data_IF_399160933240
#
_entry.id   IF_399160933240
#
_cell.length_a   1.000
_cell.length_b   1.000
_cell.length_c   1.000
_cell.angle_alpha   90.00
_cell.angle_beta   90.00
_cell.angle_gamma   90.00
#
_symmetry.space_group_name_H-M   'P 1'
#
loop_
_entity.id
_entity.type
_entity.pdbx_description
1 polymer ?
#
# COMPACT_ATOMS: atom_id res chain seq x y z
N UNK A 1 3.72 15.01 8.40
CA UNK A 1 3.32 14.69 8.08
C UNK A 1 2.37 13.83 7.42
N UNK A 2 2.84 13.29 6.80
CA UNK A 2 1.44 12.48 6.21
C UNK A 2 0.93 11.11 6.56
N UNK A 3 0.73 11.89 7.86
CA UNK A 3 0.17 10.21 8.32
C UNK A 3 -1.37 9.99 7.78
N UNK A 4 -2.05 11.36 7.16
CA UNK A 4 -3.18 10.85 6.56
C UNK A 4 -3.12 10.31 5.27
N UNK A 5 -2.08 9.71 4.59
CA UNK A 5 -1.84 8.86 3.82
C UNK A 5 -1.39 8.01 3.80
N UNK A 6 -0.83 7.29 5.09
CA UNK A 6 -0.35 6.29 5.33
C UNK A 6 -1.07 5.41 6.04
N UNK A 7 -0.77 4.17 6.16
CA UNK A 7 -1.62 3.26 7.23
C UNK A 7 -0.60 2.14 7.88
N UNK A 8 -0.48 2.11 9.10
CA UNK A 8 0.75 1.21 9.92
C UNK A 8 0.64 -0.14 10.03
N UNK A 9 1.15 -0.81 9.45
CA UNK A 9 1.43 -2.40 9.90
C UNK A 9 1.89 -3.07 10.90
N UNK A 10 1.94 -4.08 11.50
CA UNK A 10 3.31 -4.36 12.26
C UNK A 10 3.31 -6.04 11.59
N UNK A 11 4.41 -5.75 11.17
CA UNK A 11 5.21 -7.08 10.52
C UNK A 11 6.58 -7.67 11.23
N UNK A 12 6.36 -8.88 11.99
CA UNK A 12 7.77 -9.53 12.64
C UNK A 12 7.96 -8.75 13.70
N UNK A 13 7.10 -7.46 14.16
CA UNK A 13 7.62 -7.03 15.53
C UNK A 13 7.91 -5.58 15.25
N UNK A 14 7.95 -5.45 13.69
CA UNK A 14 8.38 -4.11 13.50
C UNK A 14 7.08 -3.60 12.58
N UNK A 15 6.94 -2.10 12.48
CA UNK A 15 5.52 -1.17 12.25
C UNK A 15 6.32 -1.06 10.53
N UNK A 16 5.57 -0.45 10.27
CA UNK A 16 5.77 -0.61 8.67
C UNK A 16 4.77 0.68 8.20
N UNK A 17 4.56 1.63 6.96
CA UNK A 17 3.99 2.39 6.43
C UNK A 17 3.57 1.80 5.17
N UNK A 18 1.94 2.03 5.34
CA UNK A 18 1.43 1.13 3.70
C UNK A 18 1.54 3.04 3.09
N UNK A 19 1.79 3.23 1.78
CA UNK A 19 1.58 4.56 1.25
C UNK A 19 0.98 4.21 0.22
N UNK A 20 0.49 4.44 -0.89
CA UNK A 20 0.06 4.71 -2.40
C UNK A 20 0.64 5.79 -2.81
N UNK A 21 1.80 5.75 -3.68
CA UNK A 21 2.21 6.88 -4.10
C UNK A 21 1.79 6.88 -5.88
N UNK A 22 2.32 7.20 -6.78
CA UNK A 22 2.40 7.19 -8.15
C UNK A 22 2.80 6.25 -8.63
N UNK A 23 4.27 5.96 -7.95
CA UNK A 23 5.17 4.76 -8.35
C UNK A 23 4.10 3.50 -8.48
N UNK A 24 3.81 3.20 -7.00
CA UNK A 24 2.87 2.40 -6.46
C UNK A 24 1.54 1.91 -7.43
N UNK A 25 0.99 3.11 -7.90
CA UNK A 25 -0.22 3.13 -8.63
C UNK A 25 0.04 2.78 -10.11
N UNK A 26 1.24 3.26 -10.61
CA UNK A 26 2.25 2.54 -11.80
C UNK A 26 2.23 1.07 -11.98
N UNK A 27 2.71 0.69 -10.81
CA UNK A 27 2.96 -0.66 -10.55
C UNK A 27 1.80 -1.53 -10.22
N UNK A 28 0.58 -0.81 -9.58
CA UNK A 28 -0.49 -1.66 -10.04
C UNK A 28 -1.46 -1.96 -11.08
N UNK A 29 -1.23 -0.59 -11.70
CA UNK A 29 -1.62 -0.54 -13.05
C UNK A 29 -0.88 -1.56 -13.92
N UNK A 30 -0.15 -1.75 -14.19
CA UNK A 30 0.31 -2.77 -14.87
C UNK A 30 0.42 -4.13 -14.49
N UNK A 31 0.03 -4.87 -13.48
CA UNK A 31 -0.62 -5.89 -12.82
C UNK A 31 -1.71 -6.41 -12.73
N UNK A 32 -2.66 -5.31 -12.48
CA UNK A 32 -4.22 -5.21 -12.32
C UNK A 32 -5.10 -5.19 -13.62
N UNK A 33 -4.30 -3.92 -14.72
CA UNK A 33 -4.84 -2.68 -15.32
C UNK A 33 -5.39 -2.27 -14.26
N UNK A 34 -5.78 -1.51 -13.38
CA UNK A 34 -5.98 -0.86 -12.58
C UNK A 34 -6.50 -0.72 -10.89
N UNK A 35 -6.84 0.23 -10.25
CA UNK A 35 -7.06 0.04 -9.47
C UNK A 35 -8.69 -0.78 -8.90
N UNK A 36 -9.54 -0.88 -9.54
CA UNK A 36 -10.69 -1.41 -9.73
C UNK A 36 -10.37 -2.99 -10.05
N UNK A 37 -9.80 -2.88 -10.79
CA UNK A 37 -9.68 -4.37 -10.39
C UNK A 37 -8.62 -5.18 -9.67
N UNK A 38 -7.93 -4.58 -9.22
CA UNK A 38 -7.13 -4.82 -7.77
C UNK A 38 -8.38 -5.26 -6.54
N UNK A 39 -9.29 -4.63 -6.76
CA UNK A 39 -9.96 -4.41 -5.60
C UNK A 39 -11.09 -6.05 -5.33
N UNK A 40 -11.00 -5.65 -7.34
CA UNK A 40 -12.31 -6.72 -7.43
C UNK A 40 -11.36 -8.08 -7.61
N UNK A 41 -9.83 -8.20 -7.45
CA UNK A 41 -9.57 -9.36 -7.26
C UNK A 41 -9.11 -9.51 -5.67
N UNK A 42 -9.12 -9.06 -5.11
CA UNK A 42 -8.78 -9.09 -3.72
C UNK A 42 -9.75 -9.73 -3.24
N UNK A 43 -11.19 -8.82 -3.53
CA UNK A 43 -12.70 -9.71 -2.91
C UNK A 43 -13.04 -10.90 -3.36
N UNK A 44 -12.64 -11.51 -4.41
CA UNK A 44 -13.16 -12.38 -5.47
C UNK A 44 -11.96 -13.36 -5.35
N UNK A 45 -10.51 -13.33 -4.70
CA UNK A 45 -9.69 -14.20 -4.71
C UNK A 45 -10.48 -15.88 -4.40
N UNK A 46 -10.52 -16.91 -4.67
CA UNK A 46 -11.38 -18.09 -4.61
C UNK A 46 -9.88 -18.80 -4.36
N UNK A 47 -8.78 -19.04 -5.03
CA UNK A 47 -7.62 -19.47 -4.23
C UNK A 47 -6.86 -18.96 -2.99
N UNK A 48 -6.50 -19.52 -2.18
CA UNK A 48 -6.18 -18.95 -1.04
C UNK A 48 -4.82 -18.67 -0.78
N UNK A 49 -4.07 -19.47 -2.07
CA UNK A 49 -2.74 -19.57 -2.19
C UNK A 49 -2.36 -18.00 -2.69
N UNK A 50 -3.11 -17.69 -3.89
CA UNK A 50 -3.26 -16.84 -4.83
C UNK A 50 -3.56 -15.30 -4.13
N UNK A 51 -4.34 -15.49 -3.48
CA UNK A 51 -4.51 -14.81 -2.16
C UNK A 51 -3.49 -13.88 -1.66
N UNK A 52 -3.09 -14.91 -0.52
CA UNK A 52 -1.71 -15.11 0.04
C UNK A 52 -0.84 -14.03 -0.68
N UNK A 53 -0.79 -14.76 -1.93
CA UNK A 53 0.51 -13.75 -2.95
C UNK A 53 0.46 -12.88 -3.57
N UNK A 54 -1.02 -12.83 -3.92
CA UNK A 54 -1.19 -11.11 -3.87
C UNK A 54 -1.29 -10.28 -2.83
N UNK A 55 -1.32 -10.75 -1.48
CA UNK A 55 -1.60 -9.31 -0.36
C UNK A 55 0.14 -9.31 -0.05
N UNK A 56 0.61 -10.57 0.11
CA UNK A 56 2.03 -10.47 0.10
C UNK A 56 2.87 -9.56 -0.61
N UNK A 57 2.40 -9.26 -2.10
CA UNK A 57 2.65 -8.79 -3.19
C UNK A 57 2.44 -7.17 -2.76
N UNK A 58 1.40 -6.86 -2.62
CA UNK A 58 0.52 -5.45 -2.33
C UNK A 58 1.44 -5.01 -1.00
N UNK A 59 1.66 -5.54 0.04
CA UNK A 59 2.36 -5.27 1.34
C UNK A 59 4.15 -4.81 1.30
N UNK A 60 4.70 -5.49 0.59
CA UNK A 60 5.80 -5.10 -0.12
C UNK A 60 5.77 -4.02 -1.02
N UNK A 61 5.26 -3.82 -1.75
CA UNK A 61 4.81 -2.43 -2.67
C UNK A 61 4.79 -1.55 -1.90
N UNK A 62 3.57 -1.08 -0.89
CA UNK A 62 2.85 -0.47 -0.48
C UNK A 62 4.07 0.02 1.16
N UNK A 63 4.82 -1.08 1.59
CA UNK A 63 5.43 -1.07 2.72
C UNK A 63 6.77 0.19 2.26
N UNK A 64 7.24 -0.96 0.97
CA UNK A 64 8.20 -0.05 0.13
C UNK A 64 8.12 1.40 -0.17
N UNK A 65 7.49 1.82 -0.80
CA UNK A 65 7.10 3.18 -0.86
C UNK A 65 7.74 3.80 0.43
N UNK A 66 6.94 4.24 1.70
CA UNK A 66 7.45 5.08 2.97
C UNK A 66 8.96 4.61 2.89
N UNK A 67 9.65 3.22 2.74
CA UNK A 67 11.29 3.23 2.84
C UNK A 67 11.77 4.27 1.88
N UNK A 68 10.86 3.94 0.57
CA UNK A 68 12.19 4.90 -0.45
C UNK A 68 11.80 6.00 -0.74
N UNK A 69 11.00 6.53 0.09
CA UNK A 69 10.83 8.26 0.51
C UNK A 69 11.73 8.85 1.84
N UNK A 70 11.61 7.42 2.98
CA UNK A 70 12.73 8.07 3.45
C UNK A 70 14.36 7.89 3.04
N UNK A 71 14.61 7.04 2.36
CA UNK A 71 15.84 7.30 1.71
C UNK A 71 15.99 8.64 0.41
N UNK A 72 14.85 8.91 -0.23
CA UNK A 72 15.56 9.59 -0.76
C UNK A 72 15.74 11.22 -0.18
N UNK A 73 14.72 11.15 1.47
CA UNK A 73 15.12 12.46 1.93
C UNK A 73 16.03 12.30 3.23
N UNK A 74 17.11 10.77 3.16
CA UNK A 74 17.69 10.69 4.12
C UNK A 74 18.78 10.09 3.41
N UNK A 75 19.33 10.39 2.01
CA UNK A 75 20.55 9.84 1.84
C UNK A 75 21.76 9.65 2.05
N UNK A 76 21.80 9.89 3.46
CA UNK A 76 23.21 9.03 4.21
C UNK A 76 22.72 8.20 5.16
N UNK A 77 21.45 8.15 5.15
CA UNK A 77 21.10 7.10 5.93
C UNK A 77 19.88 6.08 5.57
N UNK A 78 20.13 5.21 4.70
CA UNK A 78 18.64 4.64 4.29
C UNK A 78 19.00 3.39 4.55
N UNK A 79 17.69 3.09 4.69
CA UNK A 79 17.17 1.92 5.31
C UNK A 79 17.05 0.57 3.68
N UNK A 80 17.34 -0.43 4.50
CA UNK A 80 16.92 -1.53 3.24
C UNK A 80 15.54 -2.07 3.29
N UNK A 81 14.80 -2.25 1.78
CA UNK A 81 13.72 -2.38 1.19
C UNK A 81 13.05 -3.79 2.00
N UNK A 82 12.03 -4.00 2.17
CA UNK A 82 11.32 -4.99 2.79
C UNK A 82 11.09 -5.97 1.34
N UNK A 83 11.66 -7.59 1.61
CA UNK A 83 11.53 -8.23 0.73
C UNK A 83 10.34 -9.24 0.49
N UNK A 84 9.95 -9.41 -0.62
CA UNK A 84 8.53 -10.64 -0.48
C UNK A 84 8.96 -11.53 0.81
N UNK A 85 10.42 -12.24 0.38
CA UNK A 85 10.54 -13.58 1.54
C UNK A 85 10.66 -12.46 2.97
N UNK A 86 10.72 -11.60 3.29
CA UNK A 86 10.54 -11.15 4.40
C UNK A 86 8.85 -11.09 5.15
N UNK A 87 8.08 -10.91 3.81
CA UNK A 87 7.24 -10.67 4.33
C UNK A 87 6.45 -12.26 4.48
N UNK A 88 6.67 -13.11 3.88
CA UNK A 88 6.11 -13.92 3.68
C UNK A 88 6.86 -14.88 5.16
N UNK A 89 7.71 -14.66 5.24
CA UNK A 89 8.51 -15.51 6.28
C UNK A 89 8.07 -15.15 7.95
N UNK A 90 8.06 -13.80 7.73
CA UNK A 90 7.88 -13.07 9.65
C UNK A 90 6.16 -12.22 9.23
N UNK A 91 5.11 -13.50 8.39
CA UNK A 91 3.88 -13.23 9.12
C UNK A 91 2.94 -14.75 8.98
N UNK A 92 1.81 -15.00 9.70
CA UNK A 92 1.31 -16.39 9.52
C UNK A 92 0.20 -15.83 8.14
N UNK A 93 -0.66 -17.08 7.73
CA UNK A 93 -1.85 -16.45 7.17
C UNK A 93 -2.67 -15.83 7.81
N UNK A 94 -3.47 -15.73 8.87
CA UNK A 94 -4.21 -14.83 9.59
C UNK A 94 -3.94 -13.36 9.40
N UNK A 95 -2.21 -12.94 9.74
CA UNK A 95 -1.62 -11.81 9.71
C UNK A 95 -2.02 -10.98 8.38
N UNK A 96 -2.00 -11.65 7.25
CA UNK A 96 -1.88 -11.47 5.60
C UNK A 96 -4.25 -10.98 5.44
N UNK A 97 -4.43 -11.77 6.09
CA UNK A 97 -5.91 -11.73 6.02
C UNK A 97 -6.26 -10.24 6.60
N UNK A 98 -5.80 -10.35 7.28
CA UNK A 98 -6.02 -8.96 8.78
C UNK A 98 -4.96 -7.50 7.98
N UNK A 99 -4.33 -7.80 6.86
CA UNK A 99 -3.64 -6.81 5.97
C UNK A 99 -4.44 -6.47 4.63
N UNK A 100 -5.35 -7.35 4.52
CA UNK A 100 -6.05 -6.60 2.87
C UNK A 100 -7.60 -4.95 3.85
N UNK A 101 -7.99 -5.70 4.93
CA UNK A 101 -8.54 -4.17 5.41
C UNK A 101 -7.57 -2.68 5.33
N UNK A 102 -5.96 -2.99 5.86
CA UNK A 102 -4.58 -1.89 5.95
C UNK A 102 -4.64 -1.53 3.98
N UNK A 103 -4.63 -2.51 3.18
CA UNK A 103 -4.26 -2.53 1.97
C UNK A 103 -5.38 -1.65 1.78
N UNK A 104 -6.41 -1.60 2.05
CA UNK A 104 -7.67 -1.28 1.13
C UNK A 104 -7.72 -0.10 1.46
N UNK A 105 -7.23 0.74 2.95
CA UNK A 105 -7.50 2.07 4.14
C UNK A 105 -6.56 2.75 3.74
N UNK A 106 -4.94 1.92 2.88
CA UNK A 106 -3.88 2.62 2.53
C UNK A 106 -4.45 3.26 0.95
N UNK A 107 -4.82 2.92 0.25
CA UNK A 107 -5.34 2.98 -1.00
C UNK A 107 -6.74 3.94 -1.04
N UNK A 108 -7.66 3.94 -0.27
CA UNK A 108 -8.54 4.64 -0.02
C UNK A 108 -7.59 6.00 0.42
N UNK A 109 -7.29 6.05 1.22
CA UNK A 109 -6.27 7.23 1.80
C UNK A 109 -5.19 8.13 0.77
N UNK A 110 -4.57 7.06 -0.15
CA UNK A 110 -4.48 7.99 -1.52
C UNK A 110 -5.31 8.61 -2.38
N UNK A 111 -5.95 7.69 -2.72
CA UNK A 111 -7.14 8.75 -3.47
C UNK A 111 -7.31 9.60 -3.25
N UNK A 112 -7.78 9.77 -1.79
CA UNK A 112 -8.81 10.65 -1.76
C UNK A 112 -7.51 11.77 -0.81
N UNK A 113 -6.84 11.71 -0.71
CA UNK A 113 -5.97 13.34 -0.84
C UNK A 113 -5.30 13.76 -1.98
N UNK A 114 -5.72 13.02 -3.53
CA UNK A 114 -5.43 13.29 -4.37
C UNK A 114 -6.65 14.22 -4.75
N UNK A 115 -8.10 13.72 -4.41
CA UNK A 115 -9.20 14.48 -4.54
C UNK A 115 -8.85 15.67 -3.72
N UNK A 116 -8.40 15.88 -2.40
CA UNK A 116 -8.73 16.61 -2.02
C UNK A 116 -7.98 17.80 -2.20
N UNK A 117 -6.39 17.66 -2.86
CA UNK A 117 -6.11 18.27 -3.43
C UNK A 117 -6.30 19.04 -4.64
N UNK A 118 -6.89 18.78 -5.41
CA UNK A 118 -7.58 19.06 -6.42
C UNK A 118 -8.44 20.24 -6.13
N UNK A 119 -9.84 19.53 -4.98
CA UNK A 119 -10.68 20.16 -5.31
C UNK A 119 -10.61 21.35 -3.95
N UNK A 120 -10.95 21.92 -3.86
CA UNK A 120 -11.30 22.99 -2.94
C UNK A 120 -11.90 23.30 -3.64
N UNK A 121 -11.41 24.16 -3.78
CA UNK A 121 -11.79 24.37 -4.39
C UNK A 121 -12.48 23.93 -5.09
N UNK A 122 -12.71 23.98 -5.33
CA UNK A 122 -12.93 23.66 -5.82
C UNK A 122 -13.90 23.56 -5.84
N UNK A 123 -14.12 23.65 -5.43
CA UNK A 123 -14.99 23.20 -5.44
C UNK A 123 -15.49 23.52 -5.37
N UNK A 124 -15.49 23.77 -5.22
CA UNK A 124 -15.74 24.12 -5.40
C UNK A 124 -16.11 24.00 -5.84
N UNK A 125 -16.27 23.65 -5.58
CA UNK A 125 -16.74 23.58 -6.40
C UNK A 125 -17.03 23.90 -6.48
N UNK A 126 -17.21 24.10 -6.31
CA UNK A 126 -17.38 23.73 -6.68
C UNK A 126 -17.67 24.30 -7.09
N UNK A 127 -17.27 24.24 -6.92
CA UNK A 127 -17.77 24.12 -6.72
C UNK A 127 -17.40 24.37 -6.82
#
# INVERSE_FOLDING_TARGET
>A
MDNDRSTVINIGGMDFELILTTRATKEIGKRYGGLGNLGDKLMKAENFEMALDEIIWLITLLANQAILIHNLRHKDAPKALLTEDDVELLTTPLDLTAYKASITEAMFKGTKRNVESEGPSKNTGTA
#
